data_IF_808722286840
#
_entry.id   IF_808722286840
#
_cell.length_a   1.000
_cell.length_b   1.000
_cell.length_c   1.000
_cell.angle_alpha   90.00
_cell.angle_beta   90.00
_cell.angle_gamma   90.00
#
_symmetry.space_group_name_H-M   'P 1'
#
loop_
_entity.id
_entity.type
_entity.pdbx_description
1 polymer ?
#
# COMPACT_ATOMS: atom_id res chain seq x y z
N UNK A 1 12.03 18.59 -3.21
CA UNK A 1 11.41 19.99 -3.76
C UNK A 1 10.08 20.39 -2.84
N UNK A 2 10.11 21.34 -1.73
CA UNK A 2 8.45 22.26 -1.58
C UNK A 2 8.01 22.26 -2.25
N UNK A 3 7.58 22.06 -3.51
CA UNK A 3 6.57 22.14 -4.44
C UNK A 3 5.93 21.20 -4.40
N UNK A 4 4.69 21.49 -4.85
CA UNK A 4 3.44 20.16 -5.30
C UNK A 4 3.50 20.05 -6.75
N UNK A 5 4.73 19.14 -6.73
CA UNK A 5 4.92 19.03 -8.22
C UNK A 5 5.16 17.11 -8.07
N UNK A 6 4.58 16.48 -8.38
CA UNK A 6 4.63 14.87 -8.74
C UNK A 6 5.12 14.76 -10.19
N UNK A 7 6.36 14.63 -9.95
CA UNK A 7 7.39 14.27 -11.11
C UNK A 7 7.53 12.99 -11.37
N UNK A 8 6.97 12.58 -12.72
CA UNK A 8 7.25 11.51 -13.12
C UNK A 8 8.25 10.87 -13.45
N UNK A 9 8.97 9.68 -12.81
CA UNK A 9 10.49 9.26 -12.97
C UNK A 9 10.40 8.24 -14.46
N UNK A 10 11.21 8.46 -15.38
CA UNK A 10 11.00 7.66 -16.50
C UNK A 10 12.26 6.59 -16.50
N UNK A 11 11.42 5.28 -16.45
CA UNK A 11 12.95 3.86 -16.80
C UNK A 11 13.60 3.76 -17.35
N UNK A 12 14.82 3.96 -17.30
CA UNK A 12 15.60 3.56 -18.64
C UNK A 12 16.56 2.71 -18.46
N UNK A 13 16.74 1.32 -18.72
CA UNK A 13 17.23 0.21 -18.10
C UNK A 13 16.99 -0.29 -16.70
N UNK A 14 17.65 -0.04 -15.70
CA UNK A 14 18.12 0.31 -14.36
C UNK A 14 18.17 1.07 -13.59
N UNK A 15 18.03 2.62 -14.53
CA UNK A 15 18.07 3.79 -13.83
C UNK A 15 16.57 4.74 -13.98
N UNK A 16 16.54 5.24 -13.21
CA UNK A 16 15.04 6.06 -13.53
C UNK A 16 15.72 7.71 -13.76
N UNK A 17 14.88 8.51 -14.61
CA UNK A 17 15.72 9.93 -14.46
C UNK A 17 14.51 10.74 -14.77
N UNK A 18 14.38 12.09 -13.90
CA UNK A 18 13.85 12.79 -13.89
C UNK A 18 14.38 14.11 -13.41
N UNK A 19 13.41 15.37 -13.76
CA UNK A 19 14.03 16.71 -13.64
C UNK A 19 13.66 17.27 -12.13
N UNK A 20 14.61 17.97 -11.41
CA UNK A 20 14.77 18.01 -10.07
C UNK A 20 15.46 19.63 -9.86
N UNK A 21 14.37 20.64 -9.37
CA UNK A 21 15.19 21.92 -9.15
C UNK A 21 16.43 21.53 -7.78
N UNK A 22 17.78 22.54 -8.22
CA UNK A 22 18.97 22.15 -7.58
C UNK A 22 18.40 23.17 -6.00
N UNK A 23 19.39 22.29 -4.81
CA UNK A 23 19.25 22.79 -3.75
C UNK A 23 18.57 21.65 -2.14
N UNK A 24 18.67 22.38 -1.33
CA UNK A 24 17.82 21.87 -0.09
C UNK A 24 16.32 21.16 -0.21
N UNK A 25 16.28 19.88 -0.44
CA UNK A 25 15.26 19.38 -0.76
C UNK A 25 14.85 17.95 0.00
N UNK A 26 13.68 17.57 0.28
CA UNK A 26 13.06 16.46 0.64
C UNK A 26 12.42 15.43 0.05
N UNK A 27 12.61 14.40 -0.31
CA UNK A 27 11.81 13.51 -1.45
C UNK A 27 11.30 12.14 -0.99
N UNK A 28 9.74 12.31 -1.04
CA UNK A 28 9.20 11.17 -1.03
C UNK A 28 8.64 10.65 -2.16
N UNK A 29 8.96 9.14 -2.57
CA UNK A 29 9.15 8.48 -3.65
C UNK A 29 8.40 7.24 -3.41
N UNK A 30 7.28 7.06 -4.44
CA UNK A 30 6.41 6.12 -4.63
C UNK A 30 6.69 5.06 -5.57
N UNK A 31 6.36 4.05 -5.62
CA UNK A 31 6.21 2.82 -6.83
C UNK A 31 5.13 2.40 -6.75
N UNK A 32 4.09 2.04 -7.48
CA UNK A 32 3.38 1.28 -7.87
C UNK A 32 2.55 0.91 -9.04
N UNK A 33 2.14 -0.76 -8.89
CA UNK A 33 1.51 -1.19 -10.40
C UNK A 33 0.62 -0.46 -11.13
N UNK A 34 0.61 -0.09 -12.18
CA UNK A 34 -0.32 0.90 -12.75
C UNK A 34 0.16 2.18 -13.04
N UNK A 35 -1.17 3.09 -13.74
CA UNK A 35 -0.96 4.28 -13.89
C UNK A 35 -1.85 5.33 -12.36
N UNK A 36 -1.19 5.74 -11.41
CA UNK A 36 -1.60 6.59 -10.75
C UNK A 36 -2.71 7.69 -11.35
N UNK A 37 -3.66 8.40 -10.44
CA UNK A 37 -4.46 9.28 -10.90
C UNK A 37 -4.31 10.70 -10.02
N UNK A 38 -3.59 11.81 -10.16
CA UNK A 38 -3.36 12.23 -8.71
C UNK A 38 -2.57 11.78 -8.12
N UNK A 39 -3.05 12.33 -6.33
CA UNK A 39 -2.63 11.70 -5.28
C UNK A 39 -3.30 10.12 -5.01
N UNK A 40 -4.02 9.59 -5.96
CA UNK A 40 -4.64 8.33 -5.78
C UNK A 40 -4.17 7.46 -6.70
N UNK A 41 -3.76 5.95 -6.00
CA UNK A 41 -3.57 4.73 -6.28
C UNK A 41 -4.25 3.47 -6.05
N UNK A 42 -4.87 3.12 -6.61
CA UNK A 42 -5.35 1.72 -6.38
C UNK A 42 -5.90 1.82 -5.02
N UNK A 43 -6.64 2.21 -4.47
CA UNK A 43 -7.16 1.80 -3.17
C UNK A 43 -6.12 2.48 -1.85
N UNK A 44 -5.27 3.43 -2.23
CA UNK A 44 -4.57 3.76 -1.53
C UNK A 44 -4.33 5.64 -1.88
N UNK A 45 -3.85 6.56 -1.01
CA UNK A 45 -4.00 7.99 -0.88
C UNK A 45 -2.44 8.37 -0.47
N UNK A 46 -1.66 9.19 -1.23
CA UNK A 46 -0.37 9.64 -0.30
C UNK A 46 -0.64 11.44 -0.30
N UNK A 47 -0.27 11.34 1.11
CA UNK A 47 -0.13 12.95 1.22
C UNK A 47 1.31 13.36 1.91
N UNK A 48 1.50 14.58 1.75
CA UNK A 48 3.06 15.67 2.36
C UNK A 48 1.69 15.74 3.97
N UNK A 49 2.25 15.20 4.57
CA UNK A 49 1.74 16.20 5.97
C UNK A 49 2.72 16.71 6.60
N UNK A 50 3.91 17.09 6.63
CA UNK A 50 5.03 17.97 7.28
C UNK A 50 6.14 18.03 5.89
N UNK A 51 5.53 19.72 5.93
CA UNK A 51 6.56 20.34 4.53
C UNK A 51 7.97 20.99 5.11
N UNK A 52 8.46 20.41 6.79
CA UNK A 52 9.43 20.98 7.35
C UNK A 52 10.50 20.01 6.83
N UNK A 53 11.27 21.12 6.43
CA UNK A 53 13.20 20.29 5.88
C UNK A 53 13.57 19.93 6.88
N UNK A 54 13.05 19.89 8.33
CA UNK A 54 13.73 19.56 8.96
C UNK A 54 12.88 18.20 9.54
N UNK A 55 12.39 17.81 9.49
CA UNK A 55 11.12 16.70 9.79
C UNK A 55 9.88 16.54 8.74
N UNK A 56 10.49 16.80 7.50
CA UNK A 56 9.65 15.85 6.77
C UNK A 56 8.99 14.96 6.77
N UNK A 57 7.27 14.56 6.11
CA UNK A 57 6.48 13.34 6.99
C UNK A 57 5.60 13.30 5.44
N UNK A 58 5.65 12.44 4.96
CA UNK A 58 4.50 11.69 4.14
C UNK A 58 3.46 10.58 5.06
N UNK A 59 2.04 10.58 4.43
CA UNK A 59 0.98 9.54 5.00
C UNK A 59 0.74 8.98 3.69
N UNK A 60 0.84 7.68 3.45
CA UNK A 60 0.10 6.83 2.68
C UNK A 60 -1.51 5.94 3.78
N UNK A 61 -2.47 6.37 2.89
CA UNK A 61 -3.33 6.05 3.81
C UNK A 61 -4.37 4.83 2.71
N UNK A 62 -4.64 4.15 3.40
CA UNK A 62 -5.65 3.22 2.57
C UNK A 62 -6.86 3.52 2.60
N UNK A 63 -7.63 3.39 1.51
CA UNK A 63 -8.87 4.03 1.14
C UNK A 63 -9.92 2.77 0.93
N UNK A 64 -9.52 1.80 0.40
CA UNK A 64 -9.93 0.34 0.30
C UNK A 64 -10.80 0.09 1.14
N UNK A 65 -11.93 -0.82 1.50
CA UNK A 65 -12.43 -1.12 2.36
C UNK A 65 -12.01 -2.77 2.77
N UNK A 66 -11.27 -3.22 1.64
CA UNK A 66 -11.15 -4.62 0.96
C UNK A 66 -9.60 -4.87 0.63
N UNK A 67 -8.96 -3.84 1.03
CA UNK A 67 -7.68 -3.82 0.39
C UNK A 67 -7.62 -3.42 -0.90
N UNK A 68 -6.14 -2.83 -1.72
CA UNK A 68 -6.03 -2.63 -2.55
C UNK A 68 -5.57 -3.77 -3.82
N UNK A 69 -5.63 -3.56 -4.89
CA UNK A 69 -4.83 -4.54 -5.61
C UNK A 69 -3.70 -4.23 -6.60
N UNK A 70 -3.11 -3.29 -5.71
CA UNK A 70 -1.50 -2.96 -5.76
C UNK A 70 -0.99 -2.46 -5.38
N UNK A 71 0.72 -3.78 -5.23
CA UNK A 71 1.29 -3.84 -4.42
C UNK A 71 2.52 -2.09 -4.52
N UNK A 72 2.57 -1.50 -3.38
CA UNK A 72 3.20 0.17 -3.24
C UNK A 72 4.98 -0.04 -2.62
N UNK A 73 5.27 0.68 -2.58
CA UNK A 73 6.58 0.55 -2.19
C UNK A 73 7.13 1.71 -2.31
N UNK A 74 7.75 2.50 -0.57
CA UNK A 74 7.60 4.17 -0.58
C UNK A 74 9.57 4.10 -0.12
N UNK A 75 9.85 5.43 -0.41
CA UNK A 75 11.18 5.73 -0.04
C UNK A 75 11.21 7.48 0.25
N UNK A 76 11.96 7.52 0.54
CA UNK A 76 12.74 8.94 1.11
C UNK A 76 14.22 9.36 0.70
N UNK A 77 14.71 10.44 0.49
CA UNK A 77 15.64 11.35 0.35
C UNK A 77 15.72 12.55 0.68
N UNK A 78 16.88 12.91 1.81
CA UNK A 78 17.07 14.35 2.54
C UNK A 78 18.20 14.69 2.08
N UNK A 79 18.39 15.42 0.93
CA UNK A 79 19.73 15.62 0.52
C UNK A 79 19.80 17.47 0.23
N UNK A 80 21.31 18.04 -0.28
CA UNK A 80 21.11 19.10 -1.17
C UNK A 80 21.84 18.85 -2.44
N UNK A 81 20.54 19.13 -3.46
CA UNK A 81 20.89 18.57 -4.53
C UNK A 81 21.34 19.48 -5.71
N UNK A 82 22.69 18.71 -6.55
CA UNK A 82 23.28 19.39 -7.18
C UNK A 82 22.49 19.16 -8.82
N UNK A 83 23.15 19.52 -9.19
CA UNK A 83 23.13 19.45 -11.03
C UNK A 83 23.79 17.75 -11.44
N UNK A 84 22.87 17.66 -12.45
CA UNK A 84 23.26 16.14 -12.35
C UNK A 84 23.74 14.78 -11.69
N UNK A 85 23.28 15.46 -10.60
CA UNK A 85 23.54 14.13 -9.28
C UNK A 85 22.63 13.25 -9.75
N UNK A 86 23.45 12.25 -9.22
CA UNK A 86 22.88 10.51 -9.07
C UNK A 86 22.76 9.93 -7.81
N UNK A 87 21.59 9.12 -7.44
CA UNK A 87 21.10 8.35 -5.92
C UNK A 87 20.85 7.33 -6.34
N UNK A 88 21.10 6.52 -4.88
CA UNK A 88 20.59 5.52 -4.86
C UNK A 88 19.36 5.81 -4.27
N UNK A 89 18.60 5.32 -3.75
CA UNK A 89 17.06 5.35 -3.82
C UNK A 89 16.62 3.89 -2.92
N UNK A 90 16.30 3.56 -1.77
CA UNK A 90 16.03 2.08 -1.07
C UNK A 90 14.33 2.33 -1.28
N UNK A 91 14.00 1.30 -1.75
CA UNK A 91 12.64 1.28 -1.45
C UNK A 91 11.89 0.42 -0.19
N UNK A 92 11.15 0.54 0.48
CA UNK A 92 10.32 -0.38 1.74
C UNK A 92 9.16 -0.98 0.94
N UNK A 93 8.59 -1.81 1.42
CA UNK A 93 6.91 -2.29 1.26
C UNK A 93 6.01 -1.90 2.36
N UNK A 94 5.51 -1.08 2.72
CA UNK A 94 4.93 -0.69 3.95
C UNK A 94 3.26 -1.69 4.32
N UNK A 95 3.18 -2.84 2.88
CA UNK A 95 1.67 -3.36 2.86
C UNK A 95 2.32 -4.97 3.03
N UNK A 96 1.35 -5.45 3.57
CA UNK A 96 1.60 -6.88 3.62
C UNK A 96 0.15 -7.44 2.53
N UNK A 97 1.15 -8.33 1.50
CA UNK A 97 0.19 -9.43 0.79
C UNK A 97 -1.00 -10.14 1.11
N UNK A 98 -2.02 -10.52 0.71
CA UNK A 98 -2.80 -11.55 1.52
C UNK A 98 -3.76 -12.24 0.55
N UNK A 99 -3.94 -13.75 0.84
CA UNK A 99 -5.06 -13.98 -0.05
C UNK A 99 -5.92 -15.06 1.16
N UNK A 100 -7.15 -14.78 0.74
CA UNK A 100 -8.19 -15.50 1.94
C UNK A 100 -8.99 -16.62 1.17
N UNK A 101 -8.89 -17.89 1.85
CA UNK A 101 -9.76 -18.38 0.93
C UNK A 101 -10.42 -19.39 2.00
N UNK A 102 -12.02 -19.76 2.13
CA UNK A 102 -12.86 -20.35 2.67
C UNK A 102 -12.78 -21.81 2.55
N UNK A 103 -12.15 -22.83 3.54
CA UNK A 103 -12.20 -23.96 3.04
C UNK A 103 -13.57 -24.87 3.98
N UNK A 104 -14.61 -25.30 3.08
CA UNK A 104 -15.86 -26.00 3.72
C UNK A 104 -15.42 -27.92 3.32
N UNK A 105 -14.45 -28.31 3.64
CA UNK A 105 -14.14 -30.03 3.12
C UNK A 105 -14.76 -30.35 4.51
N UNK A 106 -14.58 -30.13 5.68
CA UNK A 106 -14.34 -30.97 7.09
C UNK A 106 -15.81 -30.95 7.97
N UNK A 107 -16.74 -29.98 7.50
CA UNK A 107 -18.07 -30.05 8.54
C UNK A 107 -19.37 -29.63 8.28
N UNK A 108 -20.23 -28.88 7.58
CA UNK A 108 -20.59 -28.48 7.05
C UNK A 108 -21.99 -29.21 6.23
N UNK A 109 -23.08 -29.37 6.69
CA UNK A 109 -24.40 -30.17 5.98
C UNK A 109 -25.05 -28.88 5.11
N UNK A 110 -25.49 -29.50 3.92
CA UNK A 110 -26.01 -28.48 3.44
C UNK A 110 -25.26 -26.94 2.82
N UNK A 111 -24.23 -27.58 2.38
CA UNK A 111 -23.25 -26.37 1.62
C UNK A 111 -24.07 -25.72 0.72
N UNK A 112 -25.06 -26.41 -0.30
CA UNK A 112 -26.22 -25.83 -1.15
C UNK A 112 -26.84 -24.35 -0.70
N UNK A 113 -27.17 -23.87 0.98
CA UNK A 113 -27.62 -23.08 1.59
C UNK A 113 -26.61 -21.69 1.33
N UNK A 114 -25.25 -22.33 1.62
CA UNK A 114 -24.57 -20.94 2.02
C UNK A 114 -24.79 -20.22 0.74
N UNK A 115 -24.56 -18.49 1.20
CA UNK A 115 -25.36 -17.81 -0.16
C UNK A 115 -24.02 -16.90 -0.37
N UNK A 116 -23.30 -16.73 0.86
CA UNK A 116 -22.28 -15.67 0.55
C UNK A 116 -21.20 -16.06 1.89
N UNK A 117 -20.34 -15.13 1.89
CA UNK A 117 -19.06 -15.18 2.78
C UNK A 117 -18.49 -13.71 3.15
N UNK A 118 -18.95 -13.17 4.39
CA UNK A 118 -18.07 -12.21 4.50
C UNK A 118 -16.74 -12.44 5.59
N UNK A 119 -16.05 -12.18 5.55
CA UNK A 119 -14.78 -12.03 6.85
C UNK A 119 -14.25 -10.77 6.77
N UNK A 120 -14.02 -10.56 8.42
CA UNK A 120 -13.59 -9.41 8.84
C UNK A 120 -12.23 -9.26 9.55
N UNK A 121 -11.38 -8.65 8.88
CA UNK A 121 -10.30 -8.43 9.70
C UNK A 121 -10.13 -7.07 10.63
N UNK A 122 -10.93 -7.25 11.93
CA UNK A 122 -10.49 -6.00 12.97
C UNK A 122 -9.03 -5.54 13.33
N UNK A 123 -9.02 -4.43 13.78
CA UNK A 123 -8.01 -3.99 14.21
C UNK A 123 -6.63 -3.60 12.63
N UNK A 124 -6.70 -3.48 11.63
CA UNK A 124 -5.65 -2.94 10.57
C UNK A 124 -5.63 -1.69 10.37
N UNK A 125 -4.60 -1.11 10.57
CA UNK A 125 -3.93 -0.46 10.33
C UNK A 125 -4.35 0.51 8.87
N UNK A 126 -5.04 1.65 8.48
CA UNK A 126 -5.29 2.69 7.11
C UNK A 126 -4.13 3.72 7.02
N UNK A 127 -3.47 3.54 7.88
CA UNK A 127 -2.26 5.34 7.74
C UNK A 127 -1.11 4.30 7.91
N UNK A 128 -0.16 4.53 7.16
CA UNK A 128 1.70 4.68 7.66
C UNK A 128 1.75 6.32 7.40
N UNK A 129 2.95 6.64 8.19
CA UNK A 129 3.49 7.81 8.13
C UNK A 129 5.48 7.46 8.28
N UNK A 130 5.94 8.21 6.97
CA UNK A 130 7.40 7.82 7.10
C UNK A 130 8.43 9.22 6.71
N UNK A 131 9.25 9.20 7.72
CA UNK A 131 9.94 10.56 7.16
C UNK A 131 11.06 9.70 7.14
N UNK A 132 11.45 8.91 7.12
CA UNK A 132 12.83 7.94 6.71
C UNK A 132 12.26 6.51 6.65
N UNK A 133 12.60 5.95 5.89
CA UNK A 133 12.46 4.59 5.63
C UNK A 133 12.56 3.39 6.60
N UNK A 134 13.66 3.63 7.42
CA UNK A 134 14.02 2.63 8.40
C UNK A 134 13.03 2.79 9.59
N UNK A 135 11.84 4.03 9.44
CA UNK A 135 11.05 3.87 10.71
C UNK A 135 9.53 4.57 10.31
N UNK A 136 8.91 3.15 9.74
CA UNK A 136 7.75 3.24 9.29
C UNK A 136 6.39 3.39 10.46
N UNK A 137 5.69 4.40 10.61
CA UNK A 137 4.81 4.65 11.66
C UNK A 137 3.64 3.77 11.00
N UNK A 138 2.69 3.23 11.58
CA UNK A 138 1.32 2.56 11.69
C UNK A 138 0.71 3.58 12.70
N UNK A 139 -0.49 3.90 12.23
CA UNK A 139 -1.55 5.00 12.70
C UNK A 139 -3.29 4.15 11.77
N UNK A 140 -4.04 4.72 12.86
CA UNK A 140 -5.75 4.62 13.08
C UNK A 140 -6.18 3.22 12.10
N UNK A 141 -6.74 2.28 12.96
CA UNK A 141 -7.38 1.38 12.82
C UNK A 141 -8.76 1.34 12.53
N UNK A 142 -9.09 0.33 11.58
CA UNK A 142 -10.51 0.20 11.34
C UNK A 142 -10.36 -1.13 10.69
N UNK A 143 -11.68 -2.27 10.39
CA UNK A 143 -11.94 -3.32 9.86
C UNK A 143 -11.91 -3.20 8.54
N UNK A 144 -10.95 -4.26 8.16
CA UNK A 144 -11.65 -4.40 6.22
C UNK A 144 -12.34 -6.29 6.19
N UNK A 145 -13.27 -5.48 4.79
CA UNK A 145 -14.21 -6.40 4.97
C UNK A 145 -13.94 -7.23 3.68
N UNK A 146 -13.95 -7.97 3.66
CA UNK A 146 -13.60 -9.44 2.18
C UNK A 146 -14.96 -10.17 2.10
N UNK A 147 -15.86 -9.69 0.91
CA UNK A 147 -16.60 -10.91 0.79
C UNK A 147 -17.21 -11.26 -1.08
N UNK A 148 -17.56 -12.45 -0.59
CA UNK A 148 -18.08 -12.93 -1.74
C UNK A 148 -19.31 -14.08 -1.81
N UNK A 149 -19.91 -13.46 -2.57
CA UNK A 149 -21.17 -14.50 -3.21
C UNK A 149 -20.78 -15.70 -3.74
N UNK A 150 -21.73 -17.09 -3.22
CA UNK A 150 -21.35 -18.24 -3.73
C UNK A 150 -22.81 -18.44 -4.84
N UNK A 151 -22.06 -18.71 -5.81
CA UNK A 151 -23.15 -19.25 -6.67
C UNK A 151 -23.66 -20.37 -7.06
N UNK A 152 -22.73 -20.94 -6.38
CA UNK A 152 -23.13 -22.57 -6.36
C UNK A 152 -21.63 -23.18 -5.75
N UNK A 153 -21.21 -24.17 -4.65
CA UNK A 153 -20.25 -24.62 -4.04
C UNK A 153 -19.45 -25.41 -5.42
N UNK A 154 -17.86 -25.37 -5.08
CA UNK A 154 -17.05 -26.05 -6.19
C UNK A 154 -17.23 -27.37 -5.63
N UNK A 155 -16.35 -27.92 -6.69
CA UNK A 155 -16.18 -29.94 -6.14
C UNK A 155 -15.19 -29.73 -5.00
N UNK A 156 -14.11 -29.04 -5.34
CA UNK A 156 -13.36 -28.94 -4.27
C UNK A 156 -13.65 -28.25 -2.86
N UNK A 157 -14.56 -28.03 -2.40
CA UNK A 157 -15.46 -26.92 -1.52
C UNK A 157 -14.62 -25.59 -1.13
N UNK A 158 -14.14 -24.98 -1.86
CA UNK A 158 -13.15 -24.13 -1.57
C UNK A 158 -13.45 -22.93 -2.27
N UNK A 159 -14.01 -21.71 -1.13
CA UNK A 159 -14.02 -20.05 -1.96
C UNK A 159 -12.93 -19.31 -1.83
N UNK A 160 -12.39 -18.77 -2.66
CA UNK A 160 -11.63 -17.76 -2.84
C UNK A 160 -12.22 -16.74 -2.24
N UNK A 161 -12.13 -15.70 -1.18
CA UNK A 161 -12.74 -14.57 -0.70
C UNK A 161 -12.02 -13.23 -1.23
N UNK A 162 -10.39 -13.54 -0.94
CA UNK A 162 -9.73 -12.53 -1.41
C UNK A 162 -8.49 -13.16 -1.88
N UNK A 163 -8.22 -12.45 -3.23
CA UNK A 163 -7.06 -12.69 -4.07
C UNK A 163 -6.01 -11.45 -3.89
N UNK A 164 -4.74 -12.19 -4.03
CA UNK A 164 -3.54 -11.22 -4.26
C UNK A 164 -3.74 -9.70 -3.66
N UNK A 165 -4.77 -9.15 -2.47
CA UNK A 165 -4.86 -8.05 -1.67
C UNK A 165 -3.75 -7.75 -0.90
N UNK A 166 -3.50 -6.33 -0.87
CA UNK A 166 -2.37 -5.28 -0.25
C UNK A 166 -3.17 -4.29 0.86
N UNK A 167 -2.97 -4.85 2.01
CA UNK A 167 -3.19 -4.06 3.13
C UNK A 167 -1.90 -3.62 3.96
N UNK A 168 -2.33 -2.15 5.21
CA UNK A 168 -1.68 -2.59 5.89
C UNK A 168 -1.72 -2.93 6.88
N UNK A 169 -0.11 -3.61 7.72
CA UNK A 169 -0.11 -4.35 8.71
C UNK A 169 -1.45 -4.27 10.03
N UNK A 170 -1.56 -5.55 10.45
CA UNK A 170 -2.63 -5.65 11.50
C UNK A 170 -1.87 -5.00 12.73
N UNK A 171 -2.65 -3.89 13.66
CA UNK A 171 -2.18 -3.28 14.99
C UNK A 171 -1.50 -4.25 15.63
N UNK A 172 -1.67 -5.57 15.83
CA UNK A 172 -1.31 -6.25 17.24
C UNK A 172 0.13 -7.13 16.49
N UNK A 173 0.97 -6.69 15.88
CA UNK A 173 2.42 -7.24 15.91
C UNK A 173 2.92 -7.90 14.74
N UNK A 174 1.33 -8.38 13.44
CA UNK A 174 1.96 -8.56 12.23
C UNK A 174 2.95 -8.32 11.35
N UNK A 175 4.40 -9.03 11.64
CA UNK A 175 5.43 -8.15 10.98
C UNK A 175 5.32 -9.03 9.45
N UNK A 176 5.54 -8.29 8.58
CA UNK A 176 5.32 -8.82 7.15
C UNK A 176 6.37 -9.46 6.90
#
# INVERSE_FOLDING_TARGET
>A
VLGEKDAVLTKSDSKYSGEMTEGKSAIGFFAVQGTPTGNTYDGYTMAVTSKDMNSPRWTLSLTSENGSGSDIAVATLKNDFQADASFDVQFVRPVAKISITADFTGSINNLDNVKDITISLNSHYTKCQFADISSVEYSTTNTLKFYAPITGMPDDKKITVAKDRFILPHSTGYTP
#
